data_IF_639781165210
#
_entry.id   IF_639781165210
#
_cell.length_a   1.000
_cell.length_b   1.000
_cell.length_c   1.000
_cell.angle_alpha   90.00
_cell.angle_beta   90.00
_cell.angle_gamma   90.00
#
_symmetry.space_group_name_H-M   'P 1'
#
loop_
_entity.id
_entity.type
_entity.pdbx_description
1 polymer ?
#
# COMPACT_ATOMS: atom_id res chain seq x y z
N UNK A 1 -0.90 -13.30 30.42
CA UNK A 1 -1.08 -12.58 29.88
C UNK A 1 -0.33 -12.36 28.30
N UNK A 2 -0.64 -12.54 27.28
CA UNK A 2 0.35 -12.50 26.14
C UNK A 2 0.20 -11.35 25.31
N UNK A 3 1.22 -10.34 25.09
CA UNK A 3 0.73 -9.16 24.59
C UNK A 3 1.06 -9.67 23.29
N UNK A 4 0.20 -9.67 22.35
CA UNK A 4 0.63 -9.66 20.87
C UNK A 4 0.71 -7.69 20.11
N UNK A 5 1.52 -8.17 19.60
CA UNK A 5 2.10 -6.72 19.03
C UNK A 5 1.71 -6.61 17.38
N UNK A 6 0.66 -5.92 17.54
CA UNK A 6 0.12 -5.75 15.63
C UNK A 6 0.94 -4.27 15.25
N UNK A 7 2.18 -5.13 14.48
CA UNK A 7 2.59 -4.08 13.64
C UNK A 7 1.65 -4.24 12.47
N UNK A 8 1.30 -2.90 11.84
CA UNK A 8 0.50 -2.38 10.29
C UNK A 8 1.97 -1.71 9.23
N UNK A 9 2.19 -3.25 8.78
CA UNK A 9 2.62 -2.98 7.50
C UNK A 9 1.81 -2.87 6.61
N UNK A 10 1.86 -2.49 4.64
CA UNK A 10 1.14 -3.11 4.23
C UNK A 10 0.77 -4.59 3.70
N UNK A 11 0.07 -5.23 4.37
CA UNK A 11 -0.66 -6.62 4.20
C UNK A 11 0.64 -7.66 4.58
N UNK A 12 1.80 -7.38 5.84
CA UNK A 12 2.32 -8.60 5.95
C UNK A 12 2.00 -8.80 7.34
N UNK A 13 1.87 -9.83 7.45
CA UNK A 13 0.98 -11.16 8.56
C UNK A 13 2.41 -11.08 9.59
N UNK A 14 1.92 -10.76 10.37
CA UNK A 14 2.81 -11.25 11.78
C UNK A 14 2.37 -12.58 12.15
N UNK A 15 3.22 -13.73 11.77
CA UNK A 15 3.35 -14.65 12.58
C UNK A 15 3.91 -14.90 13.52
N UNK A 16 3.84 -15.19 15.18
CA UNK A 16 4.40 -15.53 16.25
C UNK A 16 4.39 -17.61 16.30
N UNK A 17 5.54 -17.69 15.64
CA UNK A 17 6.09 -19.39 16.30
C UNK A 17 6.47 -19.18 17.52
N UNK A 18 5.58 -20.53 18.45
CA UNK A 18 5.75 -20.50 19.31
C UNK A 18 7.34 -21.40 19.65
N UNK A 19 8.34 -20.85 19.87
CA UNK A 19 9.63 -21.71 20.44
C UNK A 19 10.30 -20.51 21.07
N UNK A 20 11.26 -21.23 22.61
CA UNK A 20 12.16 -20.72 22.91
C UNK A 20 12.24 -19.11 23.97
N UNK A 21 12.48 -19.43 24.75
CA UNK A 21 12.68 -18.02 25.17
C UNK A 21 13.90 -17.02 25.11
N UNK A 22 14.37 -16.73 23.69
CA UNK A 22 14.83 -16.08 22.88
C UNK A 22 14.26 -14.50 23.39
N UNK A 23 14.58 -13.71 23.54
CA UNK A 23 14.07 -12.06 23.21
C UNK A 23 13.94 -11.89 21.39
N UNK A 24 12.72 -11.51 21.11
CA UNK A 24 12.47 -11.44 20.07
C UNK A 24 13.47 -10.56 18.97
N UNK A 25 13.59 -10.65 17.74
CA UNK A 25 15.06 -10.00 17.05
C UNK A 25 13.73 -9.01 17.03
N UNK A 26 14.82 -7.56 17.36
CA UNK A 26 13.98 -6.02 16.17
C UNK A 26 14.43 -6.01 15.10
N UNK A 27 14.54 -6.62 14.29
CA UNK A 27 14.74 -7.03 12.85
C UNK A 27 13.51 -7.99 12.27
N UNK A 28 13.08 -7.77 11.02
CA UNK A 28 11.89 -8.68 10.66
C UNK A 28 12.68 -8.53 9.17
N UNK A 29 12.45 -9.22 8.38
CA UNK A 29 12.35 -8.97 6.76
C UNK A 29 11.06 -10.15 5.91
N UNK A 30 10.78 -9.39 5.12
CA UNK A 30 10.24 -10.48 3.92
C UNK A 30 10.28 -10.49 2.47
N UNK A 31 9.94 -11.05 1.47
CA UNK A 31 10.25 -10.89 0.06
C UNK A 31 8.95 -12.14 0.18
N UNK A 32 7.81 -11.27 -1.44
CA UNK A 32 6.85 -11.59 -1.98
C UNK A 32 7.00 -11.60 -3.29
N UNK A 33 6.64 -13.26 -3.48
CA UNK A 33 6.38 -12.99 -5.23
C UNK A 33 4.70 -13.13 -5.18
N UNK A 34 4.69 -11.92 -6.10
CA UNK A 34 3.08 -11.71 -6.22
C UNK A 34 2.29 -11.71 -7.59
N UNK A 35 1.40 -12.31 -8.02
CA UNK A 35 1.32 -12.68 -9.37
C UNK A 35 1.22 -11.05 -10.25
N UNK A 36 0.56 -10.05 -9.57
CA UNK A 36 0.96 -8.74 -9.85
C UNK A 36 0.99 -7.91 -8.61
N UNK A 37 1.21 -6.48 -8.57
CA UNK A 37 0.99 -5.77 -7.50
C UNK A 37 0.09 -5.07 -7.90
N UNK A 38 -0.88 -4.83 -6.63
CA UNK A 38 -2.00 -3.79 -6.46
C UNK A 38 -2.01 -2.83 -5.55
N UNK A 39 -2.05 -1.56 -5.54
CA UNK A 39 -2.18 -0.56 -4.32
C UNK A 39 -3.23 0.07 -4.37
N UNK A 40 -4.01 0.54 -3.61
CA UNK A 40 -5.36 1.06 -3.26
C UNK A 40 -6.32 1.44 -4.77
N UNK A 41 -6.30 -0.68 -4.90
CA UNK A 41 -7.24 -0.83 -5.99
C UNK A 41 -6.28 -0.71 -7.31
N UNK A 42 -5.27 -0.12 -7.46
CA UNK A 42 -4.72 0.20 -8.89
C UNK A 42 -4.03 -0.90 -9.14
N UNK A 43 -3.74 -1.46 -10.52
CA UNK A 43 -2.81 -2.58 -11.15
C UNK A 43 -1.35 -1.79 -10.97
N UNK A 44 -0.31 -1.73 -10.55
CA UNK A 44 1.13 -0.98 -10.48
C UNK A 44 1.85 -1.84 -11.56
N UNK A 45 1.31 -3.26 -11.52
CA UNK A 45 2.33 -3.84 -12.60
C UNK A 45 1.91 -4.32 -13.95
N UNK A 46 1.05 -3.34 -13.96
CA UNK A 46 -0.18 -3.62 -14.87
C UNK A 46 -0.09 -5.03 -15.77
N UNK A 47 -1.01 -5.90 -14.84
CA UNK A 47 -1.28 -7.34 -15.01
C UNK A 47 0.29 -8.24 -14.97
N UNK A 48 1.43 -7.64 -14.76
CA UNK A 48 2.45 -8.52 -14.81
C UNK A 48 2.58 -8.84 -13.48
N UNK A 49 3.59 -10.00 -13.49
CA UNK A 49 3.99 -10.57 -11.95
C UNK A 49 5.28 -9.52 -11.29
N UNK A 50 4.86 -9.20 -10.11
CA UNK A 50 5.96 -8.60 -9.20
C UNK A 50 6.36 -9.30 -8.49
N UNK A 51 7.72 -8.86 -7.91
CA UNK A 51 9.15 -9.24 -6.61
C UNK A 51 8.35 -7.70 -5.75
N UNK A 52 8.80 -8.00 -4.56
CA UNK A 52 8.63 -7.79 -3.53
C UNK A 52 9.48 -7.51 -2.58
N UNK A 53 9.78 -6.73 -1.65
CA UNK A 53 10.61 -7.35 -0.12
C UNK A 53 10.51 -5.93 0.59
N UNK A 54 10.77 -6.41 2.00
CA UNK A 54 11.00 -5.52 3.38
C UNK A 54 11.51 -5.70 4.17
N UNK A 55 12.02 -4.45 5.06
CA UNK A 55 13.05 -4.74 5.99
C UNK A 55 12.41 -3.73 6.95
N UNK A 56 12.73 -4.56 8.61
CA UNK A 56 11.78 -3.50 9.60
C UNK A 56 12.53 -3.68 10.56
N UNK A 57 12.65 -2.76 11.54
CA UNK A 57 12.96 -2.59 12.67
C UNK A 57 12.27 -1.94 13.75
N UNK A 58 11.91 -2.53 14.88
CA UNK A 58 10.91 -2.57 15.73
C UNK A 58 11.13 -2.60 17.39
N UNK A 59 11.74 -1.13 17.72
CA UNK A 59 11.57 -0.91 19.18
C UNK A 59 10.97 -1.28 20.10
N UNK A 60 11.28 -1.96 21.05
CA UNK A 60 10.24 -2.52 22.45
C UNK A 60 9.64 -1.59 23.07
N UNK A 61 9.55 0.37 23.06
CA UNK A 61 8.75 1.40 23.36
C UNK A 61 8.01 1.67 22.44
N UNK A 62 8.18 1.01 21.10
CA UNK A 62 7.33 1.11 20.10
C UNK A 62 7.15 2.11 19.00
N UNK A 63 8.71 2.54 18.89
CA UNK A 63 9.46 3.02 17.63
C UNK A 63 9.39 2.07 16.65
N UNK A 64 9.42 2.44 15.49
CA UNK A 64 9.83 1.43 14.11
C UNK A 64 10.11 2.38 13.15
N UNK A 65 11.15 1.90 12.56
CA UNK A 65 11.49 2.12 11.09
C UNK A 65 11.47 0.83 10.18
N UNK A 66 11.43 1.01 8.61
CA UNK A 66 11.81 0.39 7.84
C UNK A 66 11.90 0.73 6.64
N UNK A 67 12.06 0.15 5.17
CA UNK A 67 12.04 -0.21 3.79
C UNK A 67 11.07 -1.06 3.09
N UNK A 68 10.43 -0.63 2.44
CA UNK A 68 10.17 -1.95 1.35
C UNK A 68 10.15 -0.94 -0.12
N UNK A 69 10.14 -2.21 -1.02
CA UNK A 69 10.27 -2.12 -2.42
C UNK A 69 9.39 -3.31 -3.23
N UNK A 70 9.22 -2.90 -4.42
CA UNK A 70 8.32 -3.40 -5.40
C UNK A 70 8.53 -2.98 -6.82
N UNK A 71 8.58 -3.85 -7.69
CA UNK A 71 8.64 -3.91 -9.35
C UNK A 71 7.66 -3.48 -9.42
N UNK A 72 7.60 -2.31 -10.45
CA UNK A 72 5.87 -1.67 -10.88
C UNK A 72 6.72 -1.74 -12.64
N UNK A 73 5.46 -1.15 -13.15
CA UNK A 73 5.39 -0.67 -14.54
C UNK A 73 5.50 0.41 -14.97
N UNK A 74 6.31 0.87 -15.91
CA UNK A 74 6.05 1.94 -16.96
C UNK A 74 4.90 2.69 -17.97
N UNK A 75 3.76 1.53 -17.75
CA UNK A 75 2.58 1.47 -18.37
C UNK A 75 1.99 2.76 -17.12
N UNK A 76 2.15 1.83 -15.74
CA UNK A 76 1.69 2.73 -15.08
C UNK A 76 2.41 3.93 -14.20
N UNK A 77 3.50 4.34 -14.08
CA UNK A 77 4.29 5.18 -13.81
C UNK A 77 5.26 5.25 -14.90
N UNK A 78 5.24 6.30 -15.93
CA UNK A 78 6.26 6.40 -17.00
C UNK A 78 7.49 6.59 -16.24
N UNK A 79 8.19 5.69 -17.00
CA UNK A 79 9.78 5.13 -16.80
C UNK A 79 10.65 4.79 -15.64
N UNK A 80 9.30 4.22 -14.69
CA UNK A 80 9.52 3.63 -12.91
C UNK A 80 9.54 2.29 -13.22
N UNK A 81 10.64 1.58 -13.37
CA UNK A 81 10.45 0.03 -13.09
C UNK A 81 10.66 -0.65 -11.47
N UNK A 82 10.42 0.18 -10.30
CA UNK A 82 10.72 0.20 -9.01
C UNK A 82 10.00 1.49 -8.19
N UNK A 83 8.97 1.08 -7.01
CA UNK A 83 8.88 1.61 -5.73
C UNK A 83 9.38 1.18 -4.96
N UNK A 84 10.03 2.61 -4.20
CA UNK A 84 10.73 2.04 -3.01
C UNK A 84 10.66 2.85 -1.56
N UNK A 85 10.24 2.39 -0.76
CA UNK A 85 9.22 2.98 0.15
C UNK A 85 9.95 3.30 1.38
N UNK A 86 10.54 4.07 2.13
CA UNK A 86 10.71 4.42 3.20
C UNK A 86 9.75 5.16 4.53
N UNK A 87 9.78 4.17 6.02
CA UNK A 87 8.95 5.09 6.37
C UNK A 87 9.63 4.65 8.09
N UNK A 88 9.03 5.74 9.12
CA UNK A 88 9.07 5.81 10.38
C UNK A 88 7.70 6.15 11.32
N UNK A 89 7.50 5.37 12.32
CA UNK A 89 6.57 5.58 13.33
C UNK A 89 6.43 5.20 14.48
N UNK A 90 5.46 5.37 15.16
CA UNK A 90 5.13 5.05 16.80
C UNK A 90 3.92 4.52 16.84
N UNK A 91 3.78 3.06 17.69
CA UNK A 91 2.24 2.86 18.15
C UNK A 91 2.80 2.26 19.38
N UNK A 92 1.43 2.22 20.15
CA UNK A 92 1.61 1.84 21.86
C UNK A 92 -0.06 1.13 22.05
N UNK A 93 -0.29 0.24 22.27
CA UNK A 93 -0.82 -0.88 22.71
C UNK A 93 -1.42 -0.34 24.14
N UNK A 94 -2.90 -0.47 23.94
CA UNK A 94 -3.97 -0.34 25.74
C UNK A 94 -4.93 -1.91 25.79
N UNK A 95 -4.05 -2.91 25.94
CA UNK A 95 -5.51 -4.03 25.82
C UNK A 95 -5.14 -4.17 24.11
N UNK A 96 -6.46 -3.93 24.12
CA UNK A 96 -7.27 -4.47 22.13
C UNK A 96 -7.09 -3.56 21.23
N UNK A 97 -6.70 -1.96 22.15
CA UNK A 97 -6.66 -0.83 21.48
C UNK A 97 -5.30 -0.91 21.03
N UNK A 98 -4.90 -0.13 19.63
CA UNK A 98 -3.33 0.25 19.56
C UNK A 98 -4.06 1.41 18.79
N UNK A 99 -2.93 2.70 19.09
CA UNK A 99 -3.22 3.74 18.43
C UNK A 99 -1.43 4.05 17.91
N UNK A 100 -1.48 4.50 16.81
CA UNK A 100 -0.03 4.65 15.73
C UNK A 100 -0.33 6.20 15.05
N UNK A 101 0.95 6.55 14.90
CA UNK A 101 1.24 7.48 13.48
C UNK A 101 2.23 6.49 12.69
N UNK A 102 2.06 6.50 11.51
CA UNK A 102 3.40 6.51 10.49
C UNK A 102 3.64 7.46 9.50
N UNK A 103 4.89 8.21 9.61
CA UNK A 103 5.71 8.80 7.99
C UNK A 103 5.89 8.14 7.33
N UNK A 104 5.42 8.32 6.41
CA UNK A 104 6.08 7.12 4.68
C UNK A 104 6.40 8.12 3.67
N UNK A 105 7.54 8.08 2.59
CA UNK A 105 7.78 8.24 1.41
C UNK A 105 7.74 7.02 0.92
N UNK A 106 7.52 7.38 -0.60
CA UNK A 106 7.19 6.81 -1.64
C UNK A 106 8.39 7.50 -2.66
N UNK A 107 9.09 6.62 -3.07
CA UNK A 107 9.88 6.61 -4.13
C UNK A 107 10.05 5.95 -5.37
N UNK A 108 9.26 6.70 -6.61
CA UNK A 108 9.66 5.91 -7.83
C UNK A 108 10.82 6.66 -8.73
N UNK A 109 12.28 5.63 -8.74
CA UNK A 109 13.58 5.96 -9.09
C UNK A 109 12.79 6.55 -10.83
N UNK A 110 13.49 7.60 -11.26
CA UNK A 110 13.61 7.85 -12.81
C UNK A 110 11.69 8.40 -13.27
N UNK A 111 10.99 8.26 -12.49
CA UNK A 111 9.36 7.85 -13.06
C UNK A 111 9.16 9.56 -13.46
N UNK A 112 8.88 10.01 -14.57
CA UNK A 112 8.62 11.43 -15.13
C UNK A 112 7.23 11.36 -15.58
N UNK A 113 6.84 12.79 -15.00
CA UNK A 113 5.30 12.98 -15.87
C UNK A 113 5.46 12.90 -17.30
N UNK A 114 3.88 12.96 -17.56
CA UNK A 114 3.73 13.05 -19.64
C UNK A 114 4.43 15.03 -19.70
N UNK A 115 4.01 15.46 -18.64
CA UNK A 115 4.23 16.94 -19.01
C UNK A 115 5.73 17.41 -19.14
N UNK A 116 6.28 17.34 -20.23
CA UNK A 116 7.32 18.01 -21.17
C UNK A 116 8.10 19.09 -20.29
N UNK A 117 6.71 19.77 -19.91
CA UNK A 117 7.38 21.39 -19.09
C UNK A 117 7.59 21.56 -17.90
N UNK A 118 7.42 20.53 -16.75
CA UNK A 118 7.23 20.56 -15.22
C UNK A 118 8.20 19.52 -14.77
N UNK A 119 9.23 19.61 -13.37
CA UNK A 119 9.65 18.86 -12.64
C UNK A 119 8.40 18.03 -11.92
N UNK A 120 7.86 17.79 -12.25
CA UNK A 120 6.41 16.99 -11.33
C UNK A 120 7.22 15.58 -11.21
N UNK A 121 7.39 15.24 -9.82
CA UNK A 121 7.76 14.13 -9.82
C UNK A 121 6.25 12.86 -8.83
N UNK A 122 6.47 11.65 -9.38
CA UNK A 122 5.53 11.00 -8.51
C UNK A 122 5.67 11.05 -7.15
N UNK A 123 6.72 11.10 -6.27
CA UNK A 123 7.08 10.89 -5.37
C UNK A 123 6.20 11.55 -4.56
N UNK A 124 5.50 10.90 -3.65
CA UNK A 124 5.21 11.84 -2.21
C UNK A 124 5.46 10.93 -0.84
N UNK A 125 4.96 12.00 0.17
CA UNK A 125 4.81 11.51 1.56
C UNK A 125 3.67 11.97 2.38
N UNK A 126 3.15 10.68 2.58
CA UNK A 126 2.11 10.98 3.87
C UNK A 126 2.75 11.02 5.45
N UNK A 127 1.81 11.50 5.77
CA UNK A 127 1.20 11.30 7.69
C UNK A 127 0.01 10.39 7.82
N UNK A 128 0.22 9.41 8.74
CA UNK A 128 -0.49 8.11 8.42
C UNK A 128 -1.20 8.07 10.10
N UNK A 129 -1.86 8.57 11.27
CA UNK A 129 -2.53 7.96 12.20
C UNK A 129 -3.07 7.39 11.79
N UNK A 130 -3.19 6.33 12.70
CA UNK A 130 -3.82 5.11 12.58
C UNK A 130 -4.16 4.50 14.00
N UNK A 131 -5.48 4.06 14.31
CA UNK A 131 -6.25 2.88 15.30
C UNK A 131 -6.83 1.83 14.99
N UNK A 132 -6.41 0.81 15.85
CA UNK A 132 -7.25 -0.31 15.75
C UNK A 132 -7.19 -1.28 17.09
N UNK A 133 -8.63 -1.77 16.84
CA UNK A 133 -9.67 -2.29 18.05
C UNK A 133 -10.18 -3.84 17.29
N UNK A 134 -9.57 -4.74 18.17
CA UNK A 134 -10.11 -5.97 17.69
C UNK A 134 -9.27 -6.53 16.26
N UNK A 135 -10.26 -7.07 15.14
CA UNK A 135 -10.31 -7.08 14.18
C UNK A 135 -10.41 -5.88 13.28
N UNK A 136 -10.72 -5.14 13.72
CA UNK A 136 -11.04 -3.20 13.14
C UNK A 136 -9.25 -2.33 13.11
N UNK A 137 -9.08 -1.84 11.48
CA UNK A 137 -8.30 -1.05 12.03
C UNK A 137 -8.68 0.38 10.65
N UNK A 138 -8.53 1.08 11.05
CA UNK A 138 -8.71 2.43 10.48
C UNK A 138 -7.70 3.41 10.30
N UNK A 139 -7.10 3.90 9.23
CA UNK A 139 -6.18 5.18 8.92
C UNK A 139 -6.24 5.99 8.11
N UNK A 140 -5.75 7.24 7.97
CA UNK A 140 -5.68 8.51 7.55
C UNK A 140 -4.92 8.54 6.93
N UNK A 141 -4.14 8.50 6.00
CA UNK A 141 -3.29 9.14 5.36
C UNK A 141 -3.25 10.21 4.38
N UNK A 142 -2.51 11.30 4.68
CA UNK A 142 -2.30 12.65 4.49
C UNK A 142 -1.67 13.02 3.70
N UNK A 143 -1.45 13.95 2.80
CA UNK A 143 -0.26 13.87 1.97
C UNK A 143 0.71 15.40 2.50
N UNK A 144 1.59 15.53 2.99
CA UNK A 144 2.66 16.34 3.59
C UNK A 144 3.39 17.26 2.21
N UNK A 145 3.90 16.31 1.45
CA UNK A 145 4.53 16.80 0.29
C UNK A 145 3.49 17.85 -0.91
N UNK A 146 4.16 18.42 -1.58
CA UNK A 146 3.63 19.24 -2.45
C UNK A 146 2.70 18.79 -3.65
N UNK A 147 2.62 17.55 -3.69
CA UNK A 147 1.58 17.01 -4.37
C UNK A 147 1.49 15.23 -4.02
N UNK A 148 0.05 15.18 -4.33
CA UNK A 148 0.04 13.51 -4.46
C UNK A 148 0.12 12.88 -5.60
N UNK A 149 1.42 11.51 -5.52
CA UNK A 149 1.92 11.02 -6.76
C UNK A 149 1.54 11.64 -8.24
N UNK A 150 2.17 13.20 -8.38
CA UNK A 150 2.28 13.69 -9.08
C UNK A 150 1.10 14.89 -10.19
N UNK A 151 -0.43 14.58 -8.76
CA UNK A 151 -0.74 14.95 -9.48
C UNK A 151 -1.23 16.79 -9.12
N UNK A 152 -1.12 17.48 -10.01
CA UNK A 152 -0.92 19.32 -10.21
C UNK A 152 -1.39 19.47 -10.93
N UNK A 153 -2.00 20.77 -11.67
CA UNK A 153 -2.50 21.60 -12.65
C UNK A 153 -1.73 21.14 -13.64
N UNK A 154 -0.31 21.03 -13.66
CA UNK A 154 0.62 20.72 -15.09
C UNK A 154 0.74 19.85 -15.57
N UNK A 155 0.32 18.36 -14.87
CA UNK A 155 0.33 16.76 -15.19
C UNK A 155 -1.39 16.77 -15.63
N UNK A 156 -2.41 17.28 -14.93
CA UNK A 156 -3.43 16.85 -15.42
C UNK A 156 -4.58 18.45 -16.06
N UNK A 157 -3.56 18.75 -17.22
CA UNK A 157 -3.76 20.24 -17.62
C UNK A 157 -4.97 21.23 -17.54
N UNK A 158 -5.07 21.55 -15.93
CA UNK A 158 -5.92 21.47 -15.86
C UNK A 158 -6.11 23.56 -15.81
N UNK A 159 -4.92 24.33 -15.70
CA UNK A 159 -4.54 25.29 -15.28
C UNK A 159 -4.62 25.69 -13.88
N UNK A 160 -4.03 27.05 -13.45
CA UNK A 160 -4.36 27.33 -12.44
C UNK A 160 -3.19 27.28 -11.14
N UNK A 161 -2.10 26.65 -11.58
CA UNK A 161 -0.88 26.29 -10.84
C UNK A 161 -1.19 25.63 -9.14
N UNK A 162 -2.12 24.78 -9.70
CA UNK A 162 -2.55 24.29 -8.01
C UNK A 162 -1.98 23.08 -7.91
N UNK A 163 -1.90 22.30 -6.74
CA UNK A 163 -1.45 21.36 -5.87
C UNK A 163 -2.08 20.96 -5.02
N UNK A 164 -1.75 19.24 -5.40
CA UNK A 164 -2.89 18.06 -4.19
C UNK A 164 -2.42 18.39 -3.18
N UNK A 165 -0.98 19.24 -2.25
CA UNK A 165 -0.79 18.79 -1.04
C UNK A 165 -2.18 18.88 -0.02
N UNK A 166 -2.37 17.80 0.83
CA UNK A 166 -3.47 17.42 1.84
C UNK A 166 -4.51 16.75 1.19
N UNK A 167 -4.21 16.05 0.31
CA UNK A 167 -4.78 14.73 -0.44
C UNK A 167 -5.19 13.67 0.67
N UNK A 168 -5.85 13.08 0.86
CA UNK A 168 -6.09 12.44 2.08
C UNK A 168 -7.23 10.91 1.40
N UNK A 169 -6.48 9.53 2.21
CA UNK A 169 -6.89 8.45 1.68
C UNK A 169 -7.43 7.98 3.52
N UNK A 170 -8.81 7.56 3.09
CA UNK A 170 -9.08 6.97 4.44
C UNK A 170 -9.29 5.49 4.19
N UNK A 171 -8.57 4.67 4.98
CA UNK A 171 -8.15 2.74 4.96
C UNK A 171 -8.74 2.79 5.91
N UNK A 172 -10.09 1.26 5.55
CA UNK A 172 -10.51 0.89 6.88
C UNK A 172 -10.53 -0.76 6.77
N UNK A 173 -9.44 -1.49 7.43
CA UNK A 173 -9.64 -2.91 7.45
C UNK A 173 -10.09 -3.75 8.72
N UNK A 174 -10.89 -5.15 8.05
CA UNK A 174 -11.34 -6.03 8.74
C UNK A 174 -10.20 -7.13 8.89
N UNK A 175 -9.67 -7.54 10.27
CA UNK A 175 -8.68 -8.80 9.65
C UNK A 175 -9.85 -9.72 10.83
N UNK A 176 -9.74 -11.53 10.20
CA UNK A 176 -10.67 -12.26 11.02
C UNK A 176 -9.68 -13.47 10.93
N UNK A 177 -8.67 -14.05 11.96
CA UNK A 177 -8.83 -15.71 11.83
C UNK A 177 -9.91 -16.65 11.77
N UNK A 178 -9.70 -17.40 11.27
CA UNK A 178 -10.77 -18.18 11.19
C UNK A 178 -10.55 -19.66 11.74
N UNK A 179 -9.52 -20.22 11.36
CA UNK A 179 -8.89 -21.70 12.05
C UNK A 179 -7.98 -22.38 11.18
N UNK A 180 -7.27 -23.03 11.92
CA UNK A 180 -5.91 -23.68 11.58
C UNK A 180 -4.62 -22.90 10.56
N UNK A 181 -4.66 -21.67 10.54
CA UNK A 181 -3.59 -20.69 9.74
C UNK A 181 -4.53 -19.98 8.76
N UNK A 182 -5.76 -19.89 8.23
CA UNK A 182 -7.00 -19.73 7.27
C UNK A 182 -7.10 -18.30 7.93
N UNK A 183 -7.16 -17.65 7.57
CA UNK A 183 -8.11 -15.78 7.59
C UNK A 183 -8.43 -15.48 6.33
N UNK A 184 -9.23 -14.48 6.81
CA UNK A 184 -10.10 -13.51 5.96
C UNK A 184 -9.55 -12.01 6.11
N UNK A 185 -9.40 -11.21 4.74
CA UNK A 185 -9.27 -9.78 5.26
C UNK A 185 -10.55 -9.21 4.27
N UNK A 186 -10.93 -7.87 4.65
CA UNK A 186 -11.96 -7.12 3.87
C UNK A 186 -11.39 -5.84 4.01
N UNK A 187 -11.38 -5.22 2.91
CA UNK A 187 -10.56 -3.54 3.00
C UNK A 187 -11.44 -2.75 2.11
N UNK A 188 -11.84 -1.21 2.56
CA UNK A 188 -12.59 -0.47 1.93
C UNK A 188 -11.37 0.59 2.11
N UNK A 189 -11.05 1.12 1.25
CA UNK A 189 -10.48 2.87 0.45
C UNK A 189 -11.34 3.68 0.20
N UNK A 190 -10.68 4.86 0.44
CA UNK A 190 -11.56 6.44 -0.02
C UNK A 190 -10.27 7.33 -0.21
N UNK A 191 -9.94 7.43 -1.34
CA UNK A 191 -8.56 8.82 -1.60
C UNK A 191 -9.73 9.79 -2.06
N UNK A 192 -9.41 10.96 -1.51
CA UNK A 192 -9.70 12.54 -2.15
C UNK A 192 -8.97 13.23 -2.60
N UNK A 193 -8.58 13.60 -4.00
CA UNK A 193 -7.28 14.55 -4.06
C UNK A 193 -7.36 15.77 -4.07
N UNK A 194 -7.07 16.36 -3.35
CA UNK A 194 -7.05 17.86 -3.13
C UNK A 194 -7.13 18.95 -4.38
N UNK A 195 -7.66 19.46 -4.97
CA UNK A 195 -8.01 20.79 -5.32
C UNK A 195 -8.54 19.81 -7.41
N UNK A 196 -8.71 18.31 -7.33
CA UNK A 196 -8.37 18.08 -8.52
C UNK A 196 -9.79 16.38 -8.17
N UNK A 197 -10.83 17.15 -7.86
CA UNK A 197 -11.64 16.20 -7.38
C UNK A 197 -12.50 14.48 -8.06
N UNK A 198 -11.89 15.05 -9.82
CA UNK A 198 -11.85 14.42 -10.55
C UNK A 198 -10.95 13.11 -10.81
N UNK A 199 -9.68 13.23 -10.20
CA UNK A 199 -8.88 12.29 -9.56
C UNK A 199 -9.01 11.55 -8.49
N UNK A 200 -10.25 11.77 -7.88
CA UNK A 200 -10.71 11.07 -6.66
C UNK A 200 -11.27 9.72 -6.70
N UNK A 201 -10.99 8.42 -6.00
CA UNK A 201 -11.37 7.08 -6.20
C UNK A 201 -11.91 6.78 -4.83
N UNK A 202 -12.39 5.48 -5.04
CA UNK A 202 -12.22 4.43 -3.71
C UNK A 202 -11.87 3.01 -4.31
N UNK A 203 -11.85 2.45 -2.90
CA UNK A 203 -11.70 0.88 -3.60
C UNK A 203 -11.80 0.01 -2.40
N UNK A 204 -12.07 -1.29 -2.75
CA UNK A 204 -12.14 -2.38 -2.04
C UNK A 204 -11.49 -3.88 -2.34
N UNK A 205 -11.05 -4.40 -1.46
CA UNK A 205 -10.92 -5.55 -1.50
C UNK A 205 -11.05 -6.78 -0.19
N UNK A 206 -11.01 -8.34 -1.11
CA UNK A 206 -11.31 -9.01 -0.01
C UNK A 206 -9.99 -10.02 -0.52
N UNK A 207 -9.59 -10.79 0.67
CA UNK A 207 -8.88 -11.43 0.43
C UNK A 207 -9.06 -13.08 1.65
N UNK A 208 -8.46 -13.90 1.17
CA UNK A 208 -8.38 -15.61 1.65
C UNK A 208 -7.21 -15.49 1.98
N UNK A 209 -6.33 -15.98 3.09
CA UNK A 209 -5.40 -16.12 3.69
C UNK A 209 -4.72 -17.25 4.26
N UNK A 210 -3.91 -17.97 4.06
CA UNK A 210 -3.06 -19.05 4.36
C UNK A 210 -1.55 -19.50 5.04
N UNK A 211 -1.15 -19.42 6.36
CA UNK A 211 -0.48 -19.92 6.53
C UNK A 211 0.07 -21.02 6.16
N UNK A 212 1.28 -20.97 6.22
CA UNK A 212 1.48 -22.74 5.52
C UNK A 212 3.64 -22.53 6.09
N UNK A 213 3.83 -24.10 6.36
CA UNK A 213 5.53 -24.58 6.95
C UNK A 213 6.45 -23.10 6.43
N UNK A 214 6.97 -23.34 7.77
CA UNK A 214 8.52 -22.30 6.91
C UNK A 214 8.43 -21.13 7.01
N UNK A 215 7.65 -20.30 7.89
CA UNK A 215 7.43 -19.03 7.38
C UNK A 215 6.69 -18.41 6.13
N UNK A 216 6.03 -19.13 5.07
CA UNK A 216 5.60 -18.77 4.18
C UNK A 216 4.08 -18.86 4.53
N UNK A 217 3.64 -17.58 4.06
CA UNK A 217 1.80 -17.49 3.87
C UNK A 217 1.50 -17.71 2.31
N UNK A 218 0.68 -17.74 2.21
CA UNK A 218 -0.18 -17.47 0.58
C UNK A 218 -1.29 -16.39 0.96
N UNK A 219 -1.69 -15.47 -0.08
CA UNK A 219 -2.85 -15.02 -0.51
C UNK A 219 -3.29 -14.76 -1.43
N UNK A 220 -4.88 -14.93 -1.43
CA UNK A 220 -5.62 -15.23 -2.87
C UNK A 220 -6.46 -13.81 -2.35
N UNK A 221 -6.49 -12.91 -3.17
CA UNK A 221 -7.37 -11.14 -2.82
C UNK A 221 -7.88 -11.22 -4.42
N UNK A 222 -9.18 -10.52 -4.53
CA UNK A 222 -9.61 -9.78 -5.27
C UNK A 222 -10.00 -8.51 -4.64
N UNK A 223 -9.74 -7.23 -5.96
CA UNK A 223 -9.61 -6.20 -5.54
C UNK A 223 -10.18 -5.06 -6.86
N UNK A 224 -10.79 -3.94 -6.12
CA UNK A 224 -10.96 -3.11 -7.22
C UNK A 224 -11.26 -2.12 -7.11
N UNK A 225 -10.64 -0.79 -7.74
CA UNK A 225 -11.23 0.76 -7.93
C UNK A 225 -12.18 1.10 -8.17
N UNK A 226 -12.96 2.37 -7.73
CA UNK A 226 -13.91 2.94 -9.20
C UNK A 226 -13.43 4.41 -9.12
N UNK A 227 -13.99 5.50 -10.08
CA UNK A 227 -14.23 6.69 -9.64
C UNK A 227 -15.64 6.97 -10.11
N UNK A 228 -15.62 8.41 -9.89
CA UNK A 228 -17.03 9.05 -10.20
C UNK A 228 -16.99 9.00 -11.75
N UNK A 229 -16.72 9.39 -12.50
CA UNK A 229 -16.24 10.46 -13.56
C UNK A 229 -15.48 9.72 -14.80
N UNK A 230 -14.98 7.93 -14.69
CA UNK A 230 -14.07 7.74 -15.12
C UNK A 230 -12.76 8.05 -15.74
N UNK A 231 -12.56 8.44 -15.08
CA UNK A 231 -10.60 9.44 -15.05
C UNK A 231 -10.36 8.51 -15.32
N UNK A 232 -9.94 7.29 -14.44
CA UNK A 232 -9.01 6.73 -14.97
C UNK A 232 -9.33 5.26 -15.67
N UNK A 233 -10.43 5.27 -16.29
CA UNK A 233 -10.70 4.13 -17.47
C UNK A 233 -9.89 4.84 -18.53
N UNK A 234 -9.61 6.13 -18.83
CA UNK A 234 -8.72 6.84 -19.96
C UNK A 234 -7.20 6.85 -19.99
N UNK A 235 -6.50 6.14 -18.75
CA UNK A 235 -5.06 6.36 -18.29
C UNK A 235 -4.90 5.18 -18.51
N UNK A 236 -5.18 4.88 -20.07
CA UNK A 236 -3.95 3.64 -20.73
C UNK A 236 -3.23 4.41 -21.70
N UNK A 237 -1.93 4.42 -20.95
CA UNK A 237 -0.79 5.02 -21.94
C UNK A 237 -0.73 4.17 -23.46
N UNK A 238 -2.06 4.02 -24.05
CA UNK A 238 -2.45 4.02 -25.44
C UNK A 238 -1.68 2.70 -26.13
N UNK A 239 -1.05 1.41 -25.65
CA UNK A 239 -0.84 0.94 -26.31
C UNK A 239 -1.58 -0.57 -26.31
N UNK A 240 -2.94 -0.90 -27.20
CA UNK A 240 -3.69 -1.55 -27.36
C UNK A 240 -3.42 -2.73 -27.44
N UNK A 241 -2.20 -3.16 -27.14
CA UNK A 241 -1.67 -4.57 -27.40
C UNK A 241 -1.64 -4.92 -25.89
N UNK A 242 -1.86 -4.14 -24.51
CA UNK A 242 -1.47 -4.30 -23.15
C UNK A 242 -2.76 -4.87 -22.56
N UNK A 243 -2.06 -6.19 -22.01
CA UNK A 243 -3.28 -6.90 -21.41
C UNK A 243 -4.75 -6.33 -20.34
N UNK A 244 -3.59 -5.23 -19.90
CA UNK A 244 -4.52 -4.21 -18.99
C UNK A 244 -4.80 -3.03 -19.45
N UNK A 245 -6.49 -2.56 -19.75
CA UNK A 245 -6.57 -1.31 -20.21
C UNK A 245 -7.05 -0.09 -19.79
N UNK A 246 -7.47 -0.61 -18.09
CA UNK A 246 -7.79 0.18 -17.40
C UNK A 246 -7.32 -0.17 -15.89
N UNK A 247 -5.95 0.54 -14.97
CA UNK A 247 -5.09 0.47 -13.97
C UNK A 247 -6.42 -0.19 -12.91
N UNK A 248 -8.02 0.09 -12.65
CA UNK A 248 -8.24 0.39 -11.77
C UNK A 248 -9.70 -1.06 -12.02
N UNK A 249 -9.41 -1.96 -12.69
CA UNK A 249 -10.40 -2.73 -13.47
C UNK A 249 -10.08 -4.00 -11.93
N UNK A 250 -11.62 -4.69 -11.71
CA UNK A 250 -11.46 -5.81 -10.74
C UNK A 250 -10.39 -6.56 -11.42
N UNK A 251 -9.58 -7.36 -10.30
CA UNK A 251 -8.42 -8.03 -10.50
C UNK A 251 -8.15 -8.89 -9.51
N UNK A 252 -7.75 -10.60 -9.49
CA UNK A 252 -7.85 -11.12 -8.55
C UNK A 252 -5.92 -11.73 -8.71
N UNK A 253 -5.45 -11.38 -7.55
CA UNK A 253 -3.91 -10.97 -7.18
C UNK A 253 -3.58 -12.70 -6.69
N UNK A 254 -2.61 -13.49 -6.40
CA UNK A 254 -2.19 -14.82 -5.87
C UNK A 254 -0.54 -13.56 -5.15
N UNK A 255 -0.57 -13.99 -3.99
CA UNK A 255 0.87 -13.59 -3.21
C UNK A 255 1.55 -15.14 -2.66
N UNK A 256 2.70 -15.14 -2.51
CA UNK A 256 3.59 -15.95 -1.48
C UNK A 256 4.60 -15.48 -0.96
N UNK A 257 4.44 -15.48 0.20
CA UNK A 257 5.21 -14.28 0.89
C UNK A 257 5.89 -15.20 2.07
N UNK A 258 7.51 -15.31 2.32
CA UNK A 258 8.15 -15.55 2.90
C UNK A 258 8.89 -14.53 3.82
N UNK A 259 8.52 -14.93 5.37
CA UNK A 259 9.23 -13.63 6.57
C UNK A 259 10.33 -14.86 7.14
N UNK A 260 11.14 -13.69 7.68
CA UNK A 260 12.22 -14.04 8.54
C UNK A 260 12.57 -13.56 9.29
#
# INVERSE_FOLDING_TARGET
>A
MKKTLFLIAPLAFYFQSTHATETPSPYSANITAASQYVSRGFQQTWGKPALQGGLDYNHINGFYAGTWASTVSDHFIRDASVEWDVYTGYSRSFGDLTVGTKIAYYYYPGAKTTADTGHTRFDYGEIIPEISYGPLSVKYAMTYTQDYFGNNSDTLGVGNNKHSRGSGYLDVNWHQPITQGWSIDAHYGNQRIKNFSAASFQDASFAVNKELPYNLSSSLTYSKAWDKDGFYQQYSNGNPNTKVSNPIDSTVTLLLTKSF
#
